data_IF_610057702537
#
_entry.id   IF_610057702537
#
_cell.length_a   1.000
_cell.length_b   1.000
_cell.length_c   1.000
_cell.angle_alpha   90.00
_cell.angle_beta   90.00
_cell.angle_gamma   90.00
#
_symmetry.space_group_name_H-M   'P 1'
#
loop_
_entity.id
_entity.type
_entity.pdbx_description
1 polymer ?
#
# COMPACT_ATOMS: atom_id res chain seq x y z
N UNK A 1 -13.04 -39.30 -21.76
CA UNK A 1 -12.22 -37.93 -21.73
C UNK A 1 -12.93 -37.26 -19.93
N UNK A 2 -11.67 -37.32 -19.52
CA UNK A 2 -11.51 -36.43 -18.22
C UNK A 2 -11.86 -35.06 -18.12
N UNK A 3 -13.25 -34.72 -17.69
CA UNK A 3 -13.10 -33.31 -17.35
C UNK A 3 -11.93 -32.97 -16.32
N UNK A 4 -10.77 -32.57 -16.46
CA UNK A 4 -10.17 -31.54 -15.89
C UNK A 4 -10.56 -30.38 -15.08
N UNK A 5 -10.45 -30.80 -13.56
CA UNK A 5 -11.13 -29.64 -12.37
C UNK A 5 -9.98 -28.63 -12.40
N UNK A 6 -10.19 -27.29 -12.94
CA UNK A 6 -9.56 -26.55 -12.97
C UNK A 6 -9.73 -25.76 -11.55
N UNK A 7 -8.45 -26.13 -10.54
CA UNK A 7 -8.17 -25.68 -9.11
C UNK A 7 -8.25 -24.40 -9.15
N UNK A 8 -9.48 -23.68 -8.39
CA UNK A 8 -9.24 -22.59 -8.65
C UNK A 8 -8.49 -21.87 -7.19
N UNK A 9 -7.29 -21.77 -7.45
CA UNK A 9 -6.34 -21.03 -5.51
C UNK A 9 -7.35 -19.51 -6.00
N UNK A 10 -7.65 -19.07 -4.64
CA UNK A 10 -8.10 -17.80 -4.45
C UNK A 10 -6.23 -17.16 -4.47
N UNK A 11 -6.07 -16.69 -5.56
CA UNK A 11 -4.97 -16.23 -6.32
C UNK A 11 -4.42 -14.77 -4.87
N UNK A 12 -5.42 -13.94 -5.16
CA UNK A 12 -5.61 -12.60 -4.30
C UNK A 12 -6.69 -12.03 -3.66
N UNK A 13 -7.26 -12.11 -2.72
CA UNK A 13 -8.24 -11.23 -2.35
C UNK A 13 -8.30 -9.96 -2.05
N UNK A 14 -8.90 -8.63 -3.21
CA UNK A 14 -8.93 -7.34 -2.28
C UNK A 14 -9.53 -7.24 -1.39
N UNK A 15 -9.38 -6.58 -0.27
CA UNK A 15 -9.76 -6.87 1.00
C UNK A 15 -10.68 -5.28 0.53
N UNK A 16 -12.00 -5.93 1.51
CA UNK A 16 -12.55 -4.58 1.98
C UNK A 16 -12.23 -3.40 2.94
N UNK A 17 -12.33 -1.77 2.01
CA UNK A 17 -12.07 -1.29 2.97
C UNK A 17 -12.03 -0.80 4.61
N UNK A 18 -12.12 -1.90 5.71
CA UNK A 18 -12.90 -1.97 7.04
C UNK A 18 -11.37 -2.35 7.50
N UNK A 19 -10.13 -2.94 6.72
CA UNK A 19 -9.08 -3.33 7.33
C UNK A 19 -7.60 -2.92 7.62
N UNK A 20 -7.63 -1.42 7.28
CA UNK A 20 -6.22 -0.83 6.96
C UNK A 20 -6.68 0.12 8.29
N UNK A 21 -7.42 0.19 9.04
CA UNK A 21 -7.76 1.23 10.23
C UNK A 21 -6.78 0.66 11.35
N UNK A 22 -6.42 -0.43 11.66
CA UNK A 22 -5.08 -0.65 12.92
C UNK A 22 -4.12 -1.52 12.31
N UNK A 23 -3.40 -1.15 11.20
CA UNK A 23 -2.51 -2.41 11.32
C UNK A 23 -1.02 -1.85 10.74
N UNK A 24 -0.43 -0.87 12.25
CA UNK A 24 0.78 -0.41 11.91
C UNK A 24 2.02 -1.48 12.59
N UNK A 25 2.07 -2.73 13.17
CA UNK A 25 2.55 -3.63 13.31
C UNK A 25 2.71 -4.49 12.32
N UNK A 26 1.29 -4.54 11.14
CA UNK A 26 1.16 -5.27 10.55
C UNK A 26 1.73 -4.57 9.25
N UNK A 27 1.78 -3.77 8.85
CA UNK A 27 2.36 -3.08 8.18
C UNK A 27 4.14 -2.96 8.13
N UNK A 28 4.71 -3.24 9.06
CA UNK A 28 6.17 -3.66 9.82
C UNK A 28 6.38 -4.67 8.59
N UNK A 29 5.16 -5.97 9.38
CA UNK A 29 5.40 -7.33 9.01
C UNK A 29 5.37 -7.17 7.65
N UNK A 30 4.63 -6.30 6.34
CA UNK A 30 4.56 -6.70 5.26
C UNK A 30 6.11 -6.30 4.50
N UNK A 31 6.28 -4.77 5.48
CA UNK A 31 7.22 -3.94 4.89
C UNK A 31 8.61 -5.39 4.94
N UNK A 32 8.93 -5.83 6.14
CA UNK A 32 10.37 -7.08 6.26
C UNK A 32 9.56 -8.07 5.62
N UNK A 33 8.72 -8.91 5.16
CA UNK A 33 8.44 -9.91 4.45
C UNK A 33 8.40 -9.25 2.83
N UNK A 34 8.52 -8.19 2.20
CA UNK A 34 8.94 -7.80 1.22
C UNK A 34 10.14 -7.66 0.81
N UNK A 35 10.77 -7.60 1.95
CA UNK A 35 12.50 -7.00 1.93
C UNK A 35 13.18 -8.49 1.94
N UNK A 36 12.61 -9.28 2.50
CA UNK A 36 13.38 -10.90 2.28
C UNK A 36 12.94 -11.42 1.00
N UNK A 37 11.52 -10.99 0.53
CA UNK A 37 11.42 -11.20 -0.81
C UNK A 37 12.08 -10.84 -1.92
N UNK A 38 12.53 -9.69 -2.19
CA UNK A 38 12.50 -8.45 -2.90
C UNK A 38 14.24 -8.03 -2.58
N UNK A 39 14.99 -8.51 -2.19
CA UNK A 39 16.20 -7.77 -1.56
C UNK A 39 16.57 -6.70 -2.60
N UNK A 40 17.65 -6.26 -2.18
CA UNK A 40 18.23 -5.01 -2.78
C UNK A 40 20.16 -5.91 -2.82
N UNK A 41 20.16 -6.60 -2.05
CA UNK A 41 21.66 -7.73 -2.15
C UNK A 41 21.18 -8.54 -2.67
N UNK A 42 20.18 -9.46 -3.22
CA UNK A 42 19.89 -10.22 -3.56
C UNK A 42 18.51 -10.42 -4.33
N UNK A 43 18.09 -9.40 -5.72
CA UNK A 43 16.73 -8.94 -6.20
C UNK A 43 17.09 -10.33 -6.89
N UNK A 44 15.12 -10.59 -6.57
CA UNK A 44 14.48 -11.70 -7.12
C UNK A 44 13.83 -10.68 -8.32
N UNK A 45 13.96 -10.62 -9.82
CA UNK A 45 13.57 -9.99 -10.67
C UNK A 45 12.25 -10.21 -11.31
N UNK A 46 11.85 -10.88 -10.85
CA UNK A 46 10.44 -11.62 -10.92
C UNK A 46 8.96 -10.68 -10.90
N UNK A 47 8.35 -10.74 -11.71
CA UNK A 47 6.95 -9.99 -12.26
C UNK A 47 6.23 -9.13 -11.27
N UNK A 48 6.49 -8.38 -9.73
CA UNK A 48 6.37 -7.23 -9.20
C UNK A 48 6.51 -6.05 -9.62
N UNK A 49 5.47 -4.77 -9.99
CA UNK A 49 5.52 -3.56 -10.17
C UNK A 49 6.40 -2.75 -8.55
N UNK A 50 6.30 -1.67 -8.33
CA UNK A 50 6.54 -0.82 -7.03
C UNK A 50 5.47 -0.72 -6.70
N UNK A 51 4.05 -0.48 -7.45
CA UNK A 51 3.18 -0.06 -7.34
C UNK A 51 2.22 -1.42 -6.59
N UNK A 52 2.11 -2.41 -6.95
CA UNK A 52 2.07 -4.09 -6.10
C UNK A 52 2.54 -3.84 -4.76
N UNK A 53 4.09 -4.03 -4.69
CA UNK A 53 4.29 -3.63 -3.47
C UNK A 53 4.55 -2.62 -2.66
N UNK A 54 3.76 -0.86 -2.60
CA UNK A 54 3.44 -0.16 -2.33
C UNK A 54 2.11 -0.37 -1.55
N UNK A 55 1.12 -1.19 -2.47
CA UNK A 55 0.02 -1.34 -2.51
C UNK A 55 -0.56 -2.89 -0.95
N UNK A 56 0.56 -3.86 -1.19
CA UNK A 56 0.80 -4.52 -0.22
C UNK A 56 0.93 -4.02 0.60
N UNK A 57 2.15 -3.37 1.12
CA UNK A 57 2.26 -3.01 2.40
C UNK A 57 1.12 -2.13 2.72
N UNK A 58 0.50 -0.64 2.49
CA UNK A 58 -0.73 -0.89 2.64
C UNK A 58 -1.93 -1.70 2.60
N UNK A 59 -1.55 -2.89 2.78
CA UNK A 59 -2.51 -4.03 2.74
C UNK A 59 -4.04 -3.64 1.64
N UNK A 60 -3.88 -3.08 0.46
CA UNK A 60 -5.42 -3.15 0.09
C UNK A 60 -5.65 -4.50 -0.76
N UNK A 61 -4.54 -5.06 -0.74
CA UNK A 61 -4.81 -6.49 -1.04
C UNK A 61 -4.27 -7.65 -0.07
N UNK A 62 -4.76 -8.65 -0.19
CA UNK A 62 -4.24 -9.77 1.11
C UNK A 62 -4.19 -11.03 -0.35
N UNK A 63 -2.88 -11.03 -1.15
CA UNK A 63 -2.03 -12.73 -1.31
C UNK A 63 -1.94 -13.53 -0.46
N UNK A 64 -2.10 -14.84 -0.58
CA UNK A 64 -1.52 -16.44 0.37
C UNK A 64 0.31 -16.28 -0.30
N UNK A 65 0.02 -15.74 -1.44
CA UNK A 65 1.37 -16.05 -2.32
C UNK A 65 1.47 -14.28 -2.87
N UNK A 66 2.78 -13.66 -2.42
CA UNK A 66 2.82 -12.19 -2.95
C UNK A 66 3.19 -12.82 -4.48
N UNK A 67 4.12 -13.44 -4.99
CA UNK A 67 4.80 -13.43 -6.18
C UNK A 67 3.40 -14.48 -7.17
N UNK A 68 2.53 -15.13 -7.27
CA UNK A 68 1.78 -15.49 -7.79
C UNK A 68 0.29 -14.56 -7.53
N UNK A 69 0.45 -13.28 -7.62
CA UNK A 69 -0.69 -12.31 -7.47
C UNK A 69 -0.01 -11.58 -9.27
N UNK A 70 -1.25 -10.91 -9.53
CA UNK A 70 -1.33 -10.19 -10.91
C UNK A 70 -0.76 -8.99 -10.40
N UNK A 71 -0.15 -8.11 -11.34
CA UNK A 71 0.22 -7.26 -11.04
C UNK A 71 0.01 -6.09 -11.53
N UNK A 72 0.47 -4.86 -11.07
CA UNK A 72 -0.71 -3.68 -10.95
C UNK A 72 0.17 -2.75 -11.90
N UNK A 73 -0.68 -2.43 -13.16
CA UNK A 73 0.25 -1.49 -14.37
C UNK A 73 -0.36 -0.25 -13.83
N UNK A 74 0.30 0.87 -14.20
CA UNK A 74 0.31 2.19 -14.60
C UNK A 74 -1.40 2.57 -14.21
N UNK A 75 -1.63 2.24 -15.35
CA UNK A 75 -3.64 2.23 -15.30
C UNK A 75 -4.33 2.04 -14.15
N UNK A 76 -4.54 0.81 -13.84
CA UNK A 76 -4.69 0.34 -12.80
C UNK A 76 -3.68 0.95 -11.39
N UNK A 77 -3.00 1.60 -11.26
CA UNK A 77 -2.30 1.86 -10.01
C UNK A 77 -2.88 3.86 -10.23
N UNK A 78 -3.04 4.39 -11.21
CA UNK A 78 -3.54 5.82 -11.50
C UNK A 78 -5.06 5.55 -11.02
N UNK A 79 -5.82 4.73 -11.21
CA UNK A 79 -7.17 4.46 -11.07
C UNK A 79 -7.19 4.12 -9.48
N UNK A 80 -6.47 3.49 -8.79
CA UNK A 80 -6.77 3.44 -7.76
C UNK A 80 -6.25 4.04 -6.65
N UNK A 81 -5.06 5.25 -7.16
CA UNK A 81 -4.66 6.49 -6.55
C UNK A 81 -5.50 7.54 -6.51
N UNK A 82 -6.66 7.58 -7.66
CA UNK A 82 -7.61 8.69 -7.71
C UNK A 82 -9.03 7.80 -6.60
N UNK A 83 -9.13 6.47 -6.63
CA UNK A 83 -10.51 5.99 -5.65
C UNK A 83 -9.64 6.21 -4.34
N UNK A 84 -8.57 5.92 -3.80
CA UNK A 84 -8.67 5.29 -2.66
C UNK A 84 -7.59 6.61 -1.98
N UNK A 85 -7.05 7.82 -2.78
CA UNK A 85 -6.05 8.51 -1.74
C UNK A 85 -6.34 10.11 -2.52
N UNK A 86 -6.24 10.85 -1.47
CA UNK A 86 -6.36 12.21 -1.75
C UNK A 86 -4.79 12.86 -1.81
N UNK A 87 -4.50 13.64 -2.82
CA UNK A 87 -3.35 14.47 -3.03
C UNK A 87 -3.46 15.44 -1.81
N UNK A 88 -2.36 15.92 -1.34
CA UNK A 88 -1.98 16.50 -0.23
C UNK A 88 -0.75 17.02 -0.53
N UNK A 89 -0.06 18.28 0.55
CA UNK A 89 0.72 19.15 0.51
C UNK A 89 1.77 18.37 1.05
N UNK A 90 3.19 18.62 1.04
CA UNK A 90 4.51 17.86 1.37
C UNK A 90 4.19 18.00 3.18
N UNK A 91 3.85 19.53 3.19
CA UNK A 91 3.86 20.21 5.36
C UNK A 91 2.44 19.98 5.43
N UNK A 92 1.59 19.18 5.00
CA UNK A 92 0.70 18.23 5.19
C UNK A 92 1.19 17.55 6.46
N UNK A 93 1.79 16.48 5.80
CA UNK A 93 2.60 15.24 6.04
C UNK A 93 3.17 15.93 7.94
N UNK A 94 3.01 15.02 9.29
CA UNK A 94 3.44 14.77 10.01
C UNK A 94 4.96 15.14 10.35
N UNK A 95 5.85 16.04 10.75
CA UNK A 95 7.13 16.07 11.18
C UNK A 95 7.56 14.77 11.52
N UNK A 96 6.73 14.16 12.51
CA UNK A 96 7.22 12.81 13.78
C UNK A 96 6.58 11.89 13.32
N UNK A 97 5.83 11.69 12.11
CA UNK A 97 5.11 10.63 11.50
C UNK A 97 6.36 9.40 11.48
N UNK A 98 5.66 8.39 11.74
CA UNK A 98 6.29 6.82 11.48
C UNK A 98 5.13 6.21 11.50
N UNK A 99 4.86 5.04 10.39
CA UNK A 99 4.16 4.14 9.45
C UNK A 99 3.55 3.40 10.77
N UNK A 100 4.63 2.60 11.58
CA UNK A 100 4.21 1.92 12.94
C UNK A 100 3.01 2.44 13.71
N UNK A 101 3.05 3.60 14.13
CA UNK A 101 2.47 3.84 14.91
C UNK A 101 1.43 4.85 14.77
N UNK A 102 1.37 5.85 13.61
CA UNK A 102 0.69 6.77 13.14
C UNK A 102 -0.87 5.85 12.68
N UNK A 103 -1.67 6.41 12.55
CA UNK A 103 -2.75 6.40 11.96
C UNK A 103 -2.97 6.08 10.37
N UNK A 104 -2.16 7.63 10.10
CA UNK A 104 -2.84 8.11 8.80
C UNK A 104 -1.67 7.13 7.92
N UNK A 105 -1.64 7.19 6.64
CA UNK A 105 -0.94 6.73 5.80
C UNK A 105 -0.70 7.48 3.93
N UNK A 106 0.69 7.25 4.05
CA UNK A 106 0.97 8.55 3.07
C UNK A 106 1.85 7.60 1.94
N UNK A 107 1.71 8.31 0.90
CA UNK A 107 2.61 7.94 -0.04
C UNK A 107 3.15 8.63 -1.09
N UNK A 108 4.35 8.78 -1.93
CA UNK A 108 4.84 9.45 -2.55
C UNK A 108 4.95 8.98 -3.83
N UNK A 109 3.90 9.55 -4.78
CA UNK A 109 3.92 9.46 -6.25
C UNK A 109 4.76 10.44 -7.44
N UNK A 110 5.79 9.66 -8.56
CA UNK A 110 6.49 9.93 -9.00
C UNK A 110 5.63 10.09 -10.62
N UNK A 111 5.73 10.70 -11.36
CA UNK A 111 4.72 11.11 -12.74
C UNK A 111 3.39 11.19 -12.91
N UNK A 112 2.90 11.18 -13.67
CA UNK A 112 1.46 12.00 -13.86
C UNK A 112 0.24 10.94 -13.34
N UNK A 113 -0.25 11.53 -12.36
CA UNK A 113 -1.23 10.72 -11.22
C UNK A 113 -2.16 10.11 -11.70
N UNK A 114 -2.45 10.27 -13.64
CA UNK A 114 -3.21 9.19 -14.13
C UNK A 114 -2.52 8.17 -14.76
N UNK A 115 -1.38 7.68 -15.00
CA UNK A 115 -0.30 7.57 -15.70
C UNK A 115 0.84 7.04 -14.52
N UNK A 116 0.69 6.88 -13.28
CA UNK A 116 2.33 7.04 -12.50
C UNK A 116 3.11 6.13 -12.58
N UNK A 117 4.48 6.68 -12.36
CA UNK A 117 5.63 5.89 -13.03
C UNK A 117 6.24 5.19 -11.63
N UNK A 118 5.83 5.66 -10.52
CA UNK A 118 6.35 5.06 -9.43
C UNK A 118 5.60 5.57 -8.20
N UNK A 119 5.71 4.55 -7.18
CA UNK A 119 4.96 4.62 -5.68
C UNK A 119 6.08 4.41 -4.73
N UNK A 120 6.09 5.11 -3.59
CA UNK A 120 6.95 4.71 -2.33
C UNK A 120 6.30 4.97 -1.30
N UNK A 121 5.96 4.48 -0.19
CA UNK A 121 5.54 4.33 0.90
C UNK A 121 6.35 4.94 1.70
N UNK A 122 5.95 6.51 2.45
CA UNK A 122 6.28 7.26 3.44
C UNK A 122 5.94 6.45 4.34
N UNK A 123 7.44 5.94 5.41
CA UNK A 123 7.24 5.29 6.55
C UNK A 123 7.79 5.83 7.91
N UNK A 124 8.91 6.84 7.82
CA UNK A 124 9.34 7.36 9.04
C UNK A 124 10.12 9.21 8.70
N UNK A 125 9.41 9.72 8.64
CA UNK A 125 9.98 11.31 8.60
C UNK A 125 11.09 12.04 9.32
N UNK A 126 11.65 10.81 10.15
CA UNK A 126 12.75 11.34 11.08
C UNK A 126 14.20 10.31 10.39
N UNK A 127 13.66 9.74 9.29
CA UNK A 127 15.08 8.71 8.99
C UNK A 127 15.72 9.46 7.84
N UNK A 128 16.84 9.42 7.58
CA UNK A 128 17.30 9.73 6.11
C UNK A 128 16.73 9.41 5.09
N UNK A 129 16.41 8.16 5.47
CA UNK A 129 15.55 7.21 4.39
C UNK A 129 13.97 6.88 4.37
N UNK A 130 13.56 8.20 4.12
CA UNK A 130 12.29 8.09 4.67
C UNK A 130 10.89 7.20 4.03
N UNK A 131 11.56 6.91 2.74
CA UNK A 131 10.58 6.04 1.68
C UNK A 131 10.52 4.37 1.57
N UNK A 132 9.88 3.86 1.25
CA UNK A 132 9.97 1.89 1.17
C UNK A 132 9.37 1.92 -0.22
N UNK A 133 10.47 1.50 -0.60
CA UNK A 133 9.49 1.37 -2.48
C UNK A 133 10.69 0.46 -3.18
N UNK A 134 10.11 -0.08 -4.52
CA UNK A 134 10.66 -1.24 -5.19
C UNK A 134 11.03 -0.44 -6.44
N UNK A 135 12.53 -0.16 -6.64
CA UNK A 135 13.07 0.40 -8.07
C UNK A 135 13.07 -0.87 -9.01
N UNK A 136 12.92 -0.75 -10.30
CA UNK A 136 12.58 -2.04 -10.97
C UNK A 136 13.86 -2.53 -11.24
N UNK A 137 15.02 -2.01 -11.32
CA UNK A 137 16.47 -2.84 -11.28
C UNK A 137 17.29 -3.07 -9.93
N UNK A 138 16.42 -2.45 -8.87
CA UNK A 138 17.40 -2.67 -7.56
C UNK A 138 16.56 -3.22 -6.19
N UNK A 139 15.42 -3.84 -6.56
CA UNK A 139 14.59 -4.59 -5.37
C UNK A 139 14.21 -3.43 -4.70
N UNK A 140 13.26 -3.98 -3.57
CA UNK A 140 13.05 -3.12 -2.46
C UNK A 140 13.84 -3.08 -1.49
N UNK A 141 13.71 -1.40 -1.18
CA UNK A 141 14.33 -1.08 -0.19
C UNK A 141 13.95 0.32 0.55
N UNK A 142 14.33 0.85 1.30
CA UNK A 142 14.96 2.16 1.75
C UNK A 142 15.74 3.15 0.95
N UNK A 143 14.46 3.98 0.93
CA UNK A 143 15.12 5.51 0.29
C UNK A 143 14.95 6.87 0.53
N UNK A 144 15.84 7.50 0.13
CA UNK A 144 15.69 9.04 0.70
C UNK A 144 15.45 9.54 -0.96
N UNK A 145 14.68 10.74 -0.57
CA UNK A 145 13.85 11.74 -1.61
C UNK A 145 14.55 12.18 -3.14
N UNK A 146 16.34 12.45 -2.59
CA UNK A 146 17.28 12.42 -3.62
C UNK A 146 17.98 11.38 -4.59
N UNK A 147 17.90 9.71 -3.64
CA UNK A 147 17.68 8.22 -4.52
C UNK A 147 16.71 8.61 -5.60
N UNK A 148 15.57 8.84 -5.00
CA UNK A 148 14.29 8.78 -5.96
C UNK A 148 14.38 9.57 -7.23
N UNK A 149 14.20 10.70 -6.95
CA UNK A 149 14.56 11.91 -8.07
C UNK A 149 15.56 11.79 -8.85
N UNK A 150 17.07 10.93 -8.54
CA UNK A 150 17.81 10.79 -9.63
C UNK A 150 17.87 9.45 -10.18
N UNK A 151 16.85 8.51 -9.30
CA UNK A 151 16.32 7.62 -10.37
C UNK A 151 15.59 7.87 -11.41
N UNK A 152 14.32 8.43 -11.45
CA UNK A 152 13.38 9.08 -12.19
C UNK A 152 13.23 10.18 -12.90
N UNK A 153 13.99 11.58 -12.22
CA UNK A 153 13.70 12.44 -12.89
C UNK A 153 14.75 12.94 -13.68
N UNK A 154 14.58 13.29 -15.34
CA UNK A 154 15.21 13.51 -16.51
C UNK A 154 14.39 12.00 -17.16
N UNK A 155 14.07 11.11 -16.84
CA UNK A 155 13.68 9.93 -17.56
C UNK A 155 11.84 10.24 -18.22
N UNK A 156 12.11 10.24 -19.66
CA UNK A 156 10.56 10.70 -20.14
C UNK A 156 10.46 11.01 -19.75
N UNK A 157 11.07 12.56 -19.61
CA UNK A 157 10.72 14.25 -19.35
C UNK A 157 10.12 14.33 -18.04
N UNK A 158 10.31 13.51 -17.07
CA UNK A 158 9.86 13.65 -15.72
C UNK A 158 11.03 14.67 -14.84
N UNK A 159 10.15 15.51 -14.23
CA UNK A 159 10.37 16.78 -13.36
C UNK A 159 10.14 16.83 -12.03
N UNK A 160 10.74 17.29 -11.41
CA UNK A 160 10.70 17.98 -10.04
C UNK A 160 9.20 18.03 -9.54
N UNK A 161 8.75 18.57 -10.84
CA UNK A 161 7.27 19.37 -10.33
C UNK A 161 6.30 17.90 -10.75
N UNK A 162 7.07 16.61 -11.04
CA UNK A 162 5.99 15.86 -10.88
C UNK A 162 6.00 14.47 -9.99
N UNK A 163 6.41 15.22 -8.72
CA UNK A 163 6.31 14.87 -8.01
C UNK A 163 5.05 14.68 -6.79
N UNK A 164 4.45 14.11 -6.58
CA UNK A 164 3.22 14.45 -5.73
C UNK A 164 3.00 13.59 -4.55
N UNK A 165 2.40 13.60 -3.63
CA UNK A 165 2.06 13.66 -2.28
C UNK A 165 0.74 13.43 -1.88
N UNK A 166 0.73 11.75 -1.21
CA UNK A 166 -0.76 11.65 -1.63
C UNK A 166 -0.91 10.65 -0.02
N UNK A 167 -2.51 11.25 0.66
CA UNK A 167 -2.79 10.64 1.77
C UNK A 167 -3.89 9.52 1.65
N UNK A 168 -3.77 8.06 1.93
CA UNK A 168 -4.64 6.59 2.00
C UNK A 168 -6.26 7.62 2.47
N UNK A 169 -7.08 7.27 1.95
CA UNK A 169 -8.45 7.62 2.36
C UNK A 169 -8.92 7.19 3.46
N UNK A 170 -9.67 6.98 4.76
CA UNK A 170 -9.51 6.34 5.56
C UNK A 170 -11.27 6.40 5.67
N UNK A 171 -11.84 4.95 5.58
CA UNK A 171 -13.21 4.62 6.40
C UNK A 171 -13.74 6.11 6.54
N UNK A 172 -14.60 6.16 6.19
CA UNK A 172 -15.84 7.36 7.07
C UNK A 172 -16.56 6.26 8.16
N UNK A 173 -16.06 6.39 9.54
CA UNK A 173 -16.98 5.40 10.85
C UNK A 173 -17.99 4.99 9.98
N UNK A 174 -18.77 4.13 10.04
CA UNK A 174 -20.02 3.92 9.73
C UNK A 174 -21.02 4.56 10.69
N UNK A 175 -21.40 5.71 10.66
CA UNK A 175 -22.19 6.19 11.73
C UNK A 175 -24.21 4.62 12.19
N UNK A 176 -23.97 3.77 11.98
CA UNK A 176 -24.20 2.68 12.30
C UNK A 176 -23.21 2.06 13.28
N UNK A 177 -23.47 2.89 14.25
CA UNK A 177 -22.86 2.34 15.91
C UNK A 177 -22.71 0.54 16.16
N UNK A 178 -21.75 0.25 17.20
CA UNK A 178 -22.02 -0.92 17.49
C UNK A 178 -23.57 -1.99 17.32
N UNK A 179 -23.55 -2.90 16.81
CA UNK A 179 -24.32 -3.59 16.81
C UNK A 179 -24.87 -4.07 18.29
N UNK A 180 -25.99 -3.26 18.71
CA UNK A 180 -26.60 -3.98 20.22
C UNK A 180 -26.49 -5.30 20.24
N UNK A 181 -25.61 -5.88 20.79
CA UNK A 181 -26.05 -7.79 21.32
C UNK A 181 -27.03 -7.34 22.31
N UNK A 182 -28.16 -7.83 21.86
CA UNK A 182 -29.33 -8.29 22.80
C UNK A 182 -28.93 -9.45 23.56
N UNK A 183 -28.63 -9.86 24.91
CA UNK A 183 -28.78 -11.13 25.40
C UNK A 183 -30.12 -11.14 25.84
N UNK A 184 -30.58 -12.18 25.14
CA UNK A 184 -32.43 -13.14 25.34
C UNK A 184 -31.89 -13.81 26.91
N UNK A 185 -32.42 -13.73 27.90
CA UNK A 185 -32.89 -14.50 29.03
C UNK A 185 -34.00 -15.89 28.41
N UNK A 186 -33.57 -17.35 28.63
CA UNK A 186 -34.39 -18.52 28.66
C UNK A 186 -36.19 -18.12 28.56
N UNK A 187 -36.71 -17.13 29.78
CA UNK A 187 -37.70 -16.01 29.51
C UNK A 187 -38.13 -15.22 28.63
N UNK A 188 -37.51 -14.68 28.15
CA UNK A 188 -37.83 -13.47 27.13
C UNK A 188 -37.23 -12.48 27.65
N UNK A 189 -36.70 -12.11 28.30
CA UNK A 189 -36.75 -10.99 28.90
C UNK A 189 -35.03 -10.33 28.21
N UNK A 190 -34.43 -8.90 27.76
CA UNK A 190 -34.00 -8.50 27.40
C UNK A 190 -33.02 -7.58 28.78
N UNK A 191 -31.75 -7.93 29.04
CA UNK A 191 -30.71 -7.01 29.61
C UNK A 191 -30.19 -6.37 28.98
N UNK A 192 -30.36 -5.22 29.38
CA UNK A 192 -29.12 -4.41 28.38
C UNK A 192 -27.67 -3.51 29.11
#
# INVERSE_FOLDING_TARGET
MRFEKRRRFPVCQKKGWAIMEHEGPLTLERINEVTKMCDREQPIYEQMSGFSIALYVFGYFACTDLLAADDVDHVAAGSILKEHFVEIKREDIPLDYNIATSLDRYLLVIGDPLFPTHFAVLTNTRSPQPYFSKLPFFGSGFDSLEELKREFIGIDGLTADDIAYYKLKRAEPNEKGPAKIYIFRADGTVVS
#
